data_IF_407664780239
#
_entry.id   IF_407664780239
#
_cell.length_a   1.000
_cell.length_b   1.000
_cell.length_c   1.000
_cell.angle_alpha   90.00
_cell.angle_beta   90.00
_cell.angle_gamma   90.00
#
_symmetry.space_group_name_H-M   'P 1'
#
loop_
_entity.id
_entity.type
_entity.pdbx_description
1 polymer ?
#
# COMPACT_ATOMS: atom_id res chain seq x y z
N UNK A 1 3.29 -2.59 -17.54
CA UNK A 1 3.98 -2.40 -15.76
C UNK A 1 3.11 -1.64 -15.05
N UNK A 2 3.98 -0.99 -14.01
CA UNK A 2 3.02 -0.01 -13.12
C UNK A 2 1.89 0.76 -13.50
N UNK A 3 2.61 1.79 -14.88
CA UNK A 3 1.85 2.52 -15.64
C UNK A 3 0.38 1.88 -16.21
N UNK A 4 0.42 0.83 -16.22
CA UNK A 4 -0.50 -0.28 -16.88
C UNK A 4 -1.73 -0.55 -15.43
N UNK A 5 -0.97 -1.22 -14.53
CA UNK A 5 -1.44 -1.55 -13.25
C UNK A 5 -2.39 -0.02 -12.97
N UNK A 6 -1.61 1.25 -12.73
CA UNK A 6 -1.81 2.67 -12.20
C UNK A 6 -3.26 2.69 -13.38
N UNK A 7 -3.04 2.78 -14.72
CA UNK A 7 -4.46 2.75 -15.84
C UNK A 7 -5.81 2.09 -15.18
N UNK A 8 -6.00 1.03 -15.23
CA UNK A 8 -6.47 0.07 -14.94
C UNK A 8 -7.29 0.63 -13.66
N UNK A 9 -6.22 0.93 -12.38
CA UNK A 9 -7.14 1.49 -11.21
C UNK A 9 -7.88 3.03 -11.81
N UNK A 10 -7.30 3.93 -12.17
CA UNK A 10 -7.74 5.44 -12.69
C UNK A 10 -9.61 4.87 -13.13
N UNK A 11 -9.13 4.21 -14.32
CA UNK A 11 -10.36 4.16 -15.53
C UNK A 11 -11.25 3.04 -14.62
N UNK A 12 -11.05 1.95 -14.00
CA UNK A 12 -11.94 0.67 -13.60
C UNK A 12 -12.10 0.53 -12.31
N UNK A 13 -11.97 1.52 -11.56
CA UNK A 13 -12.15 1.24 -10.09
C UNK A 13 -13.07 0.83 -9.14
N UNK A 14 -14.14 1.26 -10.05
CA UNK A 14 -15.37 0.68 -9.53
C UNK A 14 -15.67 -0.26 -9.35
N UNK A 15 -15.14 -1.01 -10.77
CA UNK A 15 -15.35 -2.83 -11.03
C UNK A 15 -13.93 -3.23 -10.18
N UNK A 16 -13.21 -2.98 -9.83
CA UNK A 16 -12.15 -3.87 -9.31
C UNK A 16 -12.34 -3.54 -7.52
N UNK A 17 -13.31 -4.70 -7.08
CA UNK A 17 -13.59 -5.55 -5.86
C UNK A 17 -11.73 -5.73 -4.93
N UNK A 18 -11.61 -5.21 -3.71
CA UNK A 18 -10.61 -5.50 -3.04
C UNK A 18 -10.74 -7.10 -2.12
N UNK A 19 -10.11 -7.58 -3.09
CA UNK A 19 -10.19 -9.32 -2.91
C UNK A 19 -8.81 -9.78 -3.29
N UNK A 20 -8.20 -10.80 -3.03
CA UNK A 20 -6.99 -11.55 -3.34
C UNK A 20 -6.94 -11.76 -4.49
N UNK A 21 -7.59 -12.08 -5.54
CA UNK A 21 -7.81 -12.25 -6.62
C UNK A 21 -7.43 -11.07 -7.90
N UNK A 22 -8.16 -9.89 -7.22
CA UNK A 22 -7.77 -8.84 -7.90
C UNK A 22 -6.36 -8.44 -7.42
N UNK A 23 -5.82 -8.46 -6.51
CA UNK A 23 -4.24 -8.17 -6.16
C UNK A 23 -3.78 -9.15 -7.12
N UNK A 24 -4.19 -10.44 -6.96
CA UNK A 24 -3.55 -11.56 -7.93
C UNK A 24 -3.21 -10.90 -9.46
N UNK A 25 -4.17 -9.89 -10.18
CA UNK A 25 -4.39 -9.69 -11.09
C UNK A 25 -3.46 -8.73 -11.62
N UNK A 26 -4.01 -7.53 -10.96
CA UNK A 26 -3.32 -6.29 -10.44
C UNK A 26 -1.66 -6.76 -10.56
N UNK A 27 -1.06 -7.70 -9.57
CA UNK A 27 0.41 -7.54 -9.59
C UNK A 27 0.88 -8.77 -10.58
N UNK A 28 -0.12 -9.55 -11.60
CA UNK A 28 0.43 -9.84 -13.31
C UNK A 28 0.56 -8.56 -13.72
N UNK A 29 -0.38 -7.78 -14.12
CA UNK A 29 -0.06 -6.34 -14.56
C UNK A 29 1.21 -5.57 -14.12
N UNK A 30 1.31 -5.96 -12.92
CA UNK A 30 2.50 -4.85 -12.30
C UNK A 30 4.13 -5.10 -12.98
N UNK A 31 4.12 -6.60 -12.98
CA UNK A 31 5.28 -7.27 -13.76
C UNK A 31 5.27 -7.91 -14.75
N UNK A 32 4.35 -7.47 -15.64
CA UNK A 32 4.10 -8.04 -17.07
C UNK A 32 5.42 -7.83 -17.82
N UNK A 33 5.93 -6.92 -17.70
CA UNK A 33 7.67 -6.30 -18.14
C UNK A 33 8.50 -6.94 -17.81
N UNK A 34 8.69 -6.98 -16.75
CA UNK A 34 9.99 -7.84 -15.88
C UNK A 34 9.95 -9.32 -16.47
N UNK A 35 11.58 -8.96 -16.98
CA UNK A 35 12.08 -10.42 -17.56
C UNK A 35 12.86 -11.69 -16.25
N UNK A 36 11.68 -12.71 -16.53
CA UNK A 36 12.18 -13.79 -15.61
C UNK A 36 11.04 -13.76 -14.08
N UNK A 37 10.10 -12.22 -13.97
CA UNK A 37 9.30 -12.58 -13.09
C UNK A 37 7.78 -13.47 -12.92
N UNK A 38 7.48 -13.88 -12.16
CA UNK A 38 6.17 -14.24 -12.13
C UNK A 38 5.09 -13.77 -11.26
N UNK A 39 4.60 -12.14 -12.06
CA UNK A 39 3.40 -11.82 -11.87
C UNK A 39 2.44 -12.53 -11.47
N UNK A 40 1.38 -12.07 -10.36
CA UNK A 40 0.22 -12.76 -9.93
C UNK A 40 0.19 -13.82 -9.35
N UNK A 41 1.38 -14.31 -8.60
CA UNK A 41 1.30 -15.20 -7.64
C UNK A 41 1.73 -15.06 -6.20
N UNK A 42 1.47 -15.92 -4.80
CA UNK A 42 2.28 -15.63 -4.09
C UNK A 42 3.38 -16.15 -3.74
N UNK A 43 4.35 -15.56 -3.29
CA UNK A 43 5.95 -16.06 -2.80
C UNK A 43 5.87 -17.70 -2.40
N UNK A 44 6.67 -18.40 -3.01
CA UNK A 44 7.00 -19.53 -2.54
C UNK A 44 7.88 -19.72 -1.32
N UNK A 45 8.71 -19.05 -0.95
CA UNK A 45 9.78 -19.10 0.27
C UNK A 45 9.48 -17.42 0.76
N UNK A 46 9.97 -18.17 2.38
CA UNK A 46 10.33 -16.92 3.02
C UNK A 46 10.88 -15.91 2.58
N UNK A 47 10.30 -14.93 2.82
CA UNK A 47 11.08 -13.12 3.20
C UNK A 47 11.49 -12.62 3.97
N UNK A 48 12.39 -11.90 4.24
CA UNK A 48 13.20 -10.98 4.76
C UNK A 48 13.18 -9.39 4.85
N UNK A 49 12.98 -8.42 5.25
CA UNK A 49 13.11 -7.10 5.33
C UNK A 49 14.05 -7.13 5.83
N UNK A 50 15.13 -6.46 5.01
CA UNK A 50 16.73 -5.98 5.38
C UNK A 50 16.72 -4.46 5.86
N UNK A 51 17.58 -3.84 6.45
CA UNK A 51 17.97 -2.38 6.65
C UNK A 51 19.11 -2.62 6.61
N UNK A 52 20.20 -1.74 6.48
CA UNK A 52 21.44 -1.10 6.21
C UNK A 52 21.85 -0.46 7.67
N UNK A 53 22.23 -0.75 8.84
CA UNK A 53 22.70 -0.10 9.56
C UNK A 53 23.74 0.89 9.27
N UNK A 54 23.58 2.12 10.10
CA UNK A 54 25.13 3.16 10.05
C UNK A 54 26.51 2.88 10.26
N UNK A 55 26.82 1.57 10.37
CA UNK A 55 28.23 0.66 10.24
C UNK A 55 27.97 0.14 8.44
N UNK A 56 26.76 0.06 8.17
CA UNK A 56 26.71 -0.90 6.34
C UNK A 56 26.68 -1.81 6.58
N UNK A 57 26.38 -2.91 8.62
CA UNK A 57 26.02 -4.06 8.07
C UNK A 57 24.32 -3.94 8.14
N UNK A 58 24.08 -5.27 7.18
CA UNK A 58 22.50 -6.10 7.13
C UNK A 58 22.05 -6.77 8.17
N UNK A 59 21.14 -5.99 8.58
CA UNK A 59 20.17 -6.92 9.69
C UNK A 59 18.64 -6.60 9.12
N UNK A 60 18.12 -7.78 9.89
CA UNK A 60 16.64 -8.26 9.66
C UNK A 60 15.76 -7.43 10.76
N UNK A 61 15.20 -6.61 9.77
CA UNK A 61 14.33 -5.40 10.48
C UNK A 61 12.74 -5.91 10.88
N UNK A 62 12.34 -6.89 9.66
CA UNK A 62 11.11 -7.72 9.97
C UNK A 62 11.12 -8.90 9.62
N UNK A 63 10.33 -9.93 9.88
CA UNK A 63 10.12 -11.07 9.47
C UNK A 63 8.58 -11.26 8.99
N UNK A 64 8.18 -10.89 7.61
CA UNK A 64 6.77 -11.03 7.06
C UNK A 64 6.45 -12.39 7.53
N UNK A 65 4.77 -12.55 7.45
CA UNK A 65 3.93 -13.79 7.51
C UNK A 65 4.96 -14.58 6.73
N UNK A 66 5.17 -16.29 6.85
CA UNK A 66 5.92 -17.33 6.37
C UNK A 66 4.94 -17.75 5.10
N UNK A 67 5.62 -17.57 3.42
CA UNK A 67 4.87 -18.14 2.40
C UNK A 67 3.81 -19.58 2.75
N UNK A 68 3.93 -20.17 3.54
CA UNK A 68 3.11 -21.47 4.02
C UNK A 68 1.90 -20.88 3.85
N UNK A 69 1.81 -19.44 5.00
CA UNK A 69 0.75 -19.01 5.44
C UNK A 69 0.13 -17.73 4.79
N UNK A 70 0.78 -17.75 4.18
CA UNK A 70 0.70 -16.38 3.33
C UNK A 70 -0.70 -16.12 2.78
N UNK A 71 -1.47 -17.29 1.74
CA UNK A 71 -2.53 -17.46 1.22
C UNK A 71 -3.61 -17.22 2.02
N UNK A 72 -3.75 -17.96 3.28
CA UNK A 72 -4.64 -17.63 3.92
C UNK A 72 -4.22 -16.61 5.03
N UNK A 73 -3.54 -15.80 5.18
CA UNK A 73 -3.29 -14.03 5.75
C UNK A 73 -3.79 -13.20 4.65
N UNK A 74 -3.56 -13.22 3.66
CA UNK A 74 -4.29 -12.81 2.51
C UNK A 74 -5.47 -12.71 2.45
N UNK A 75 -6.38 -14.00 2.75
CA UNK A 75 -7.57 -14.32 2.70
C UNK A 75 -8.39 -14.16 4.11
N UNK A 76 -7.34 -13.80 5.16
CA UNK A 76 -8.21 -13.04 6.25
C UNK A 76 -7.96 -11.32 5.96
N UNK A 77 -7.45 -11.03 5.76
CA UNK A 77 -6.93 -9.70 5.09
C UNK A 77 -8.18 -9.10 4.41
N UNK A 78 -8.55 -9.92 3.24
CA UNK A 78 -10.21 -9.78 2.52
C UNK A 78 -11.35 -9.30 3.43
N UNK A 79 -10.95 -10.58 3.98
CA UNK A 79 -12.67 -11.20 4.84
C UNK A 79 -12.41 -9.74 6.09
N UNK A 80 -11.47 -9.15 6.97
CA UNK A 80 -11.25 -8.32 7.67
C UNK A 80 -11.52 -6.84 7.39
N UNK A 81 -11.11 -6.88 5.92
CA UNK A 81 -11.10 -5.13 4.71
C UNK A 81 -12.71 -4.47 4.82
N UNK A 82 -13.77 -6.29 4.55
CA UNK A 82 -15.05 -6.60 3.86
C UNK A 82 -15.72 -6.15 4.95
N UNK A 83 -15.84 -6.83 6.80
CA UNK A 83 -16.04 -6.61 7.43
C UNK A 83 -16.06 -5.11 7.96
N UNK A 84 -15.03 -4.92 8.14
CA UNK A 84 -14.60 -3.01 8.79
C UNK A 84 -15.13 -2.05 7.88
N UNK A 85 -15.24 -2.19 6.17
CA UNK A 85 -16.01 -1.25 5.58
C UNK A 85 -17.37 -1.53 5.56
N UNK A 86 -17.47 -2.20 6.05
CA UNK A 86 -19.09 -2.28 5.95
C UNK A 86 -19.92 -1.44 7.42
N UNK A 87 -18.99 -1.15 8.34
CA UNK A 87 -19.17 -0.71 9.25
C UNK A 87 -19.28 0.86 9.49
N UNK A 88 -20.50 1.38 8.97
CA UNK A 88 -20.20 3.29 8.76
C UNK A 88 -19.73 3.49 9.85
N UNK A 89 -19.58 3.21 11.39
CA UNK A 89 -18.87 4.04 12.20
C UNK A 89 -17.35 3.86 11.90
N UNK A 90 -16.75 3.59 10.80
CA UNK A 90 -15.34 3.30 11.03
C UNK A 90 -14.84 4.01 9.85
N UNK A 91 -14.15 5.01 10.41
CA UNK A 91 -13.25 6.17 9.05
C UNK A 91 -12.70 5.35 8.33
N UNK A 92 -12.83 5.17 6.65
CA UNK A 92 -12.54 4.46 5.56
C UNK A 92 -10.92 5.25 5.62
N UNK A 93 -10.97 6.18 6.05
CA UNK A 93 -9.35 6.88 5.70
C UNK A 93 -8.72 6.66 7.12
N UNK A 94 -8.84 6.25 7.90
CA UNK A 94 -7.75 5.45 9.35
C UNK A 94 -8.25 3.89 8.56
N UNK A 95 -8.74 3.11 8.14
CA UNK A 95 -9.07 1.92 7.90
C UNK A 95 -8.25 1.72 6.29
N UNK A 96 -8.10 2.19 5.17
CA UNK A 96 -7.04 2.16 4.47
C UNK A 96 -5.78 2.16 5.13
N UNK A 97 -5.22 2.98 5.65
CA UNK A 97 -3.61 2.64 6.09
C UNK A 97 -3.56 1.65 6.62
N UNK A 98 -4.57 1.07 8.05
CA UNK A 98 -4.45 0.12 9.21
C UNK A 98 -4.26 -1.59 8.12
N UNK A 99 -5.20 -1.40 6.86
CA UNK A 99 -5.16 -2.72 5.90
C UNK A 99 -3.83 -2.65 4.73
N UNK A 100 -3.25 -1.34 4.88
CA UNK A 100 -1.61 -1.52 3.71
C UNK A 100 -0.82 -1.71 4.75
N UNK A 101 -0.94 -1.27 6.10
CA UNK A 101 0.29 -2.01 7.00
C UNK A 101 0.21 -3.45 6.96
N UNK A 102 -1.47 -4.43 7.14
CA UNK A 102 -1.38 -5.44 7.47
C UNK A 102 -0.84 -6.19 6.10
N UNK A 103 -1.37 -5.54 4.96
CA UNK A 103 -0.53 -5.79 3.94
C UNK A 103 1.04 -5.95 3.49
N UNK A 104 1.76 -5.12 3.63
CA UNK A 104 3.00 -4.94 4.32
C UNK A 104 3.90 -5.91 5.00
N UNK A 105 3.30 -6.40 6.15
CA UNK A 105 3.23 -7.06 7.23
C UNK A 105 3.20 -8.47 6.63
N UNK A 106 2.25 -8.52 5.85
CA UNK A 106 2.31 -10.29 4.91
C UNK A 106 3.20 -10.10 3.62
N UNK A 107 3.51 -9.23 3.68
CA UNK A 107 4.47 -8.61 2.31
C UNK A 107 4.42 -10.22 1.70
N UNK A 108 3.15 -10.41 0.52
CA UNK A 108 2.59 -11.46 0.21
C UNK A 108 3.60 -12.41 -1.43
N UNK A 109 4.04 -10.70 -1.76
CA UNK A 109 4.97 -11.50 -2.96
C UNK A 109 6.41 -11.25 -2.81
N UNK A 110 7.11 -11.94 -3.75
CA UNK A 110 8.41 -12.26 -3.54
C UNK A 110 8.98 -10.89 -4.31
N UNK A 111 8.36 -10.12 -4.91
CA UNK A 111 8.55 -8.66 -5.28
C UNK A 111 7.71 -8.05 -5.27
N UNK A 112 7.57 -6.16 -5.68
CA UNK A 112 6.62 -5.46 -5.96
C UNK A 112 5.67 -5.38 -4.53
N UNK A 113 5.84 -5.48 -3.50
CA UNK A 113 5.24 -5.39 -2.45
C UNK A 113 4.79 -4.18 -1.72
N UNK A 114 5.63 -3.18 -2.27
CA UNK A 114 5.82 -2.17 -2.07
C UNK A 114 4.93 -1.15 -2.87
N UNK A 115 5.20 -1.31 -3.81
CA UNK A 115 4.09 -0.97 -5.49
C UNK A 115 3.12 -1.48 -5.35
N UNK A 116 2.79 -2.62 -4.65
CA UNK A 116 0.94 -2.94 -4.79
C UNK A 116 0.65 -2.14 -3.81
N UNK A 117 0.81 -2.46 -2.79
CA UNK A 117 0.47 -1.47 -1.27
C UNK A 117 0.11 0.07 -1.80
N UNK A 118 0.95 1.08 -2.27
CA UNK A 118 0.78 2.02 -3.24
C UNK A 118 -0.59 2.22 -4.43
N UNK A 119 -0.96 1.05 -5.17
CA UNK A 119 -1.46 0.99 -5.96
C UNK A 119 -3.36 0.51 -5.59
N UNK A 120 -2.98 0.04 -4.64
CA UNK A 120 -4.31 -0.54 -3.11
C UNK A 120 -4.54 0.52 -2.56
N UNK A 121 -3.49 1.25 -1.93
CA UNK A 121 -4.21 2.53 -1.59
C UNK A 121 -5.11 3.41 -2.42
N UNK A 122 -4.44 3.74 -3.44
CA UNK A 122 -5.25 4.49 -4.76
C UNK A 122 -6.41 3.79 -4.90
N UNK A 123 -6.59 2.59 -5.04
CA UNK A 123 -7.79 2.02 -5.51
C UNK A 123 -9.25 2.07 -4.43
N UNK A 124 -8.53 1.83 -2.65
CA UNK A 124 -9.59 2.17 -1.86
C UNK A 124 -9.94 3.72 -1.60
N UNK A 125 -8.93 4.70 -1.78
CA UNK A 125 -9.20 6.07 -2.12
C UNK A 125 -10.15 6.30 -2.80
N UNK A 126 -10.16 5.94 -3.87
CA UNK A 126 -11.13 5.99 -5.44
C UNK A 126 -12.32 5.75 -5.02
N UNK A 127 -12.44 4.57 -4.69
CA UNK A 127 -13.94 3.93 -4.19
C UNK A 127 -14.30 4.49 -2.68
N UNK A 128 -13.88 5.61 -2.41
CA UNK A 128 -14.20 5.66 -1.02
C UNK A 128 -14.83 7.51 -1.50
N UNK A 129 -14.21 7.83 -2.57
CA UNK A 129 -14.35 9.25 -3.22
C UNK A 129 -13.45 10.10 -2.97
N UNK A 130 -11.83 9.79 -2.68
CA UNK A 130 -10.73 10.49 -2.57
C UNK A 130 -9.88 10.25 -3.26
N UNK A 131 -10.30 11.07 -4.67
CA UNK A 131 -9.70 10.49 -6.07
C UNK A 131 -8.53 11.87 -6.42
N UNK A 132 -8.09 12.47 -5.63
CA UNK A 132 -7.00 13.55 -5.81
C UNK A 132 -5.48 12.82 -6.15
N UNK A 133 -5.35 11.74 -6.48
CA UNK A 133 -4.21 10.67 -7.24
C UNK A 133 -4.38 10.97 -8.72
N UNK A 134 -5.94 11.19 -9.07
CA UNK A 134 -5.91 11.06 -10.57
C UNK A 134 -5.42 12.45 -11.37
N UNK A 135 -5.04 13.30 -10.43
CA UNK A 135 -4.53 14.40 -10.42
C UNK A 135 -2.86 14.82 -10.08
N UNK A 136 -2.65 14.35 -8.97
CA UNK A 136 -1.56 14.50 -7.92
C UNK A 136 -1.09 13.43 -7.81
N UNK A 137 0.61 12.92 -8.38
CA UNK A 137 0.97 11.49 -7.84
C UNK A 137 1.12 11.42 -5.93
N UNK A 138 0.50 10.53 -5.83
CA UNK A 138 1.09 10.07 -4.38
C UNK A 138 2.29 9.51 -3.98
N UNK A 139 2.47 8.81 -5.08
CA UNK A 139 3.80 8.18 -5.34
C UNK A 139 5.30 9.20 -4.91
N UNK A 140 4.86 10.12 -5.76
CA UNK A 140 6.00 11.51 -5.68
C UNK A 140 5.78 12.47 -4.37
N UNK A 141 4.94 12.12 -3.66
CA UNK A 141 4.71 12.58 -2.15
C UNK A 141 5.47 12.01 -1.58
N UNK A 142 5.49 10.53 -1.71
CA UNK A 142 5.93 9.78 -0.66
C UNK A 142 7.30 9.86 -0.88
N UNK A 143 8.10 9.89 -2.48
CA UNK A 143 9.40 9.98 -2.92
C UNK A 143 9.64 11.08 -1.84
N UNK A 144 9.41 12.71 -2.34
CA UNK A 144 9.89 13.73 -1.69
C UNK A 144 9.95 13.17 0.28
N UNK A 145 9.43 12.31 0.81
CA UNK A 145 9.62 12.03 2.47
C UNK A 145 9.80 11.09 2.67
N UNK A 146 10.65 10.06 1.66
CA UNK A 146 11.18 8.86 1.86
C UNK A 146 11.24 8.27 2.78
N UNK A 147 12.11 9.20 4.25
CA UNK A 147 13.19 8.73 4.99
C UNK A 147 11.72 8.80 5.77
N UNK A 148 10.92 9.40 6.00
CA UNK A 148 9.50 9.41 6.83
C UNK A 148 8.51 8.19 6.79
N UNK A 149 8.39 7.53 5.40
CA UNK A 149 7.69 6.89 5.05
C UNK A 149 8.07 5.35 5.98
N UNK A 150 9.44 5.24 5.38
CA UNK A 150 9.99 3.91 6.00
C UNK A 150 10.55 3.99 7.59
N UNK A 151 10.18 4.93 8.44
CA UNK A 151 10.41 5.13 9.81
C UNK A 151 9.05 4.77 10.05
N UNK A 152 7.84 5.52 9.74
CA UNK A 152 6.89 5.47 10.06
C UNK A 152 6.24 3.93 10.06
N UNK A 153 6.73 3.38 8.93
CA UNK A 153 6.42 1.44 8.49
C UNK A 153 7.30 0.40 9.43
N UNK A 154 8.28 1.07 9.94
CA UNK A 154 8.92 0.34 10.80
C UNK A 154 8.70 0.58 12.37
N UNK A 155 8.25 1.72 12.76
CA UNK A 155 7.53 2.08 14.14
C UNK A 155 6.18 1.25 14.06
N UNK A 156 5.41 1.23 13.17
CA UNK A 156 3.95 0.71 13.29
C UNK A 156 4.25 -1.26 13.12
N UNK A 157 5.70 -1.12 12.62
CA UNK A 157 5.49 -2.94 12.52
C UNK A 157 5.95 -3.39 13.61
N UNK A 158 6.46 -2.81 14.58
CA UNK A 158 6.77 -3.48 15.84
C UNK A 158 5.66 -4.10 16.72
N UNK A 159 6.25 -5.56 17.43
CA UNK A 159 4.77 -6.48 17.59
C UNK A 159 3.71 -6.51 16.42
N UNK A 160 4.03 -6.78 15.63
CA UNK A 160 2.50 -6.84 14.36
C UNK A 160 2.22 -8.04 14.63
N UNK A 161 3.22 -9.62 15.29
CA UNK A 161 2.73 -10.48 14.98
C UNK A 161 2.22 -11.15 16.25
N UNK A 162 2.48 -10.44 17.22
CA UNK A 162 1.51 -10.65 18.66
C UNK A 162 0.59 -9.61 18.81
N UNK A 163 0.14 -8.87 17.63
CA UNK A 163 -1.37 -8.31 17.56
C UNK A 163 -1.09 -6.85 18.53
N UNK A 164 0.24 -6.32 18.79
CA UNK A 164 0.35 -5.09 19.80
C UNK A 164 1.54 -3.97 19.60
N UNK A 165 1.16 -4.31 18.14
CA UNK A 165 2.13 -2.89 16.41
C UNK A 165 0.92 -1.71 17.30
N UNK A 166 1.68 -0.36 16.72
CA UNK A 166 1.10 1.08 16.72
C UNK A 166 0.53 1.39 15.49
N UNK A 167 -0.70 0.95 15.23
CA UNK A 167 -1.13 1.37 13.97
C UNK A 167 -0.63 3.37 13.56
N UNK A 168 -0.66 3.83 14.73
CA UNK A 168 -0.41 5.41 14.66
C UNK A 168 0.55 6.02 13.89
N UNK A 169 1.50 5.39 13.66
CA UNK A 169 3.08 6.11 12.96
C UNK A 169 2.81 5.93 11.44
N UNK A 170 2.04 4.58 10.90
CA UNK A 170 1.86 4.98 9.74
C UNK A 170 0.81 5.80 9.25
N UNK A 171 -0.19 5.48 10.09
CA UNK A 171 -1.57 6.49 9.81
C UNK A 171 -1.40 7.92 9.61
N UNK A 172 -0.71 8.86 10.57
CA UNK A 172 -0.08 9.86 10.31
C UNK A 172 0.55 10.09 9.28
N UNK A 173 1.65 8.91 8.53
CA UNK A 173 2.26 9.38 7.70
C UNK A 173 1.10 9.51 6.30
N UNK A 174 0.43 8.04 5.67
CA UNK A 174 -0.67 7.84 5.03
C UNK A 174 -1.64 9.51 5.23
N UNK A 175 -1.93 10.01 6.24
CA UNK A 175 -2.89 11.59 6.11
C UNK A 175 -1.90 12.27 5.72
N UNK A 176 -0.84 12.65 6.12
CA UNK A 176 -0.12 13.43 6.00
C UNK A 176 0.28 13.51 4.25
N UNK A 177 0.35 12.82 4.14
CA UNK A 177 0.83 12.40 2.28
C UNK A 177 -0.26 12.49 1.53
N UNK A 178 -1.52 12.14 1.89
CA UNK A 178 -2.83 12.28 1.48
C UNK A 178 -3.52 14.14 1.10
N UNK A 179 -3.22 14.62 2.65
CA UNK A 179 -3.11 15.83 2.70
C UNK A 179 -2.37 16.97 2.30
N UNK A 180 -0.66 16.67 1.61
CA UNK A 180 -0.21 16.76 0.59
C UNK A 180 -0.71 17.11 -0.86
N UNK A 181 -1.40 15.80 -1.04
CA UNK A 181 -1.78 15.78 -2.38
C UNK A 181 -2.79 16.83 -2.81
N UNK A 182 -4.03 17.15 -1.65
CA UNK A 182 -5.02 17.85 -1.90
C UNK A 182 -4.61 19.38 -1.67
N UNK A 183 -3.35 19.83 -1.20
CA UNK A 183 -2.34 20.86 -0.76
C UNK A 183 -2.06 21.65 -2.45
N UNK A 184 -1.65 20.95 -2.66
CA UNK A 184 -0.89 20.74 -4.22
C UNK A 184 -1.68 20.98 -5.41
N UNK A 185 -2.99 19.75 -5.41
CA UNK A 185 -4.01 20.38 -6.33
C UNK A 185 -4.67 21.79 -6.49
N UNK A 186 -4.66 21.98 -4.73
CA UNK A 186 -5.26 23.53 -4.63
C UNK A 186 -4.33 24.67 -5.28
N UNK A 187 -2.91 24.78 -5.21
CA UNK A 187 -2.24 25.21 -5.44
C UNK A 187 -2.38 25.55 -7.50
N UNK A 188 -2.20 24.72 -7.64
CA UNK A 188 -2.44 24.04 -9.25
C UNK A 188 -3.56 24.75 -9.90
N UNK A 189 -5.12 24.70 -9.01
CA UNK A 189 -6.39 25.73 -9.02
C UNK A 189 -5.82 27.07 -9.38
N UNK A 190 -5.54 27.55 -8.22
CA UNK A 190 -5.36 29.08 -8.11
C UNK A 190 -3.92 29.41 -9.12
N UNK A 191 -3.17 28.63 -9.19
CA UNK A 191 -2.48 29.33 -10.55
C UNK A 191 -2.96 29.38 -11.76
N UNK A 192 -4.10 28.70 -12.57
CA UNK A 192 -4.74 28.70 -13.15
C UNK A 192 -5.87 29.36 -13.31
N UNK A 193 -6.12 29.81 -12.22
CA UNK A 193 -7.73 30.90 -12.06
C UNK A 193 -6.98 32.46 -11.73
N UNK A 194 -5.31 32.65 -11.93
CA UNK A 194 -4.84 33.59 -11.99
C UNK A 194 -4.54 34.12 -13.09
N UNK A 195 -4.13 33.41 -14.18
CA UNK A 195 -4.12 34.04 -15.62
C UNK A 195 -5.72 33.79 -16.44
#
# INVERSE_FOLDING_TARGET
GYRDALSLIHTGYNDIPFSVQSMLSLHRTLLAQVAQSRGGVFKNEDNVILEIDKSGMRKIRFAPVRAAETQKAMEQLELAYMDAAADDSISKLLLIPCVMLDFLCIHPFRDGNGRMSRLLSLLLLYKNGYDVGKYISYEEQINKNKSWYYESLRESSVNWHESHNDYFPFVQHFLSMLYQCYQELDKRFATVNSN
#
